data_IF_577971752198
#
_entry.id   IF_577971752198
#
_cell.length_a   1.000
_cell.length_b   1.000
_cell.length_c   1.000
_cell.angle_alpha   90.00
_cell.angle_beta   90.00
_cell.angle_gamma   90.00
#
_symmetry.space_group_name_H-M   'P 1'
#
loop_
_entity.id
_entity.type
_entity.pdbx_description
1 polymer ?
#
# COMPACT_ATOMS: atom_id res chain seq x y z
N UNK A 1 -27.72 -8.80 -6.97
CA UNK A 1 -26.78 -8.41 -6.82
C UNK A 1 -25.50 -7.35 -6.44
N UNK A 2 -25.28 -7.03 -6.10
CA UNK A 2 -24.25 -5.82 -5.15
C UNK A 2 -23.10 -5.63 -6.13
N UNK A 3 -23.40 -4.69 -6.84
CA UNK A 3 -22.42 -4.39 -7.05
C UNK A 3 -21.33 -3.29 -6.34
N UNK A 4 -21.09 -3.69 -5.07
CA UNK A 4 -20.15 -3.28 -4.10
C UNK A 4 -18.91 -3.39 -4.87
N UNK A 5 -18.48 -2.91 -5.93
CA UNK A 5 -17.30 -2.70 -6.35
C UNK A 5 -16.43 -2.31 -5.72
N UNK A 6 -15.34 -3.22 -4.80
CA UNK A 6 -14.61 -2.76 -4.02
C UNK A 6 -13.81 -1.60 -4.73
N UNK A 7 -13.99 -0.33 -3.56
CA UNK A 7 -13.58 1.30 -4.02
C UNK A 7 -12.17 0.86 -3.24
N UNK A 8 -11.09 0.89 -4.38
CA UNK A 8 -9.79 0.92 -3.92
C UNK A 8 -9.01 2.89 -3.09
N UNK A 9 -8.55 1.95 -1.89
CA UNK A 9 -8.19 3.65 -1.22
C UNK A 9 -7.42 4.47 -1.10
N UNK A 10 -6.72 4.25 -2.56
CA UNK A 10 -5.53 5.06 -2.55
C UNK A 10 -6.39 6.22 -4.15
N UNK A 11 -6.73 5.63 -4.92
CA UNK A 11 -7.11 6.31 -6.47
C UNK A 11 -8.89 6.54 -6.46
N UNK A 12 -9.29 5.84 -5.32
CA UNK A 12 -10.76 5.92 -4.86
C UNK A 12 -11.97 5.49 -6.44
N UNK A 13 -11.14 4.62 -7.22
CA UNK A 13 -11.67 3.89 -8.22
C UNK A 13 -12.28 2.66 -8.03
N UNK A 14 -12.99 2.05 -8.42
CA UNK A 14 -14.07 0.92 -8.58
C UNK A 14 -13.10 -0.31 -8.91
N UNK A 15 -13.18 -1.64 -8.14
CA UNK A 15 -12.43 -2.90 -8.95
C UNK A 15 -10.88 -3.41 -8.19
N UNK A 16 -10.85 -2.72 -6.78
CA UNK A 16 -9.69 -3.10 -6.18
C UNK A 16 -9.83 -4.35 -5.66
N UNK A 17 -8.98 -5.48 -6.09
CA UNK A 17 -8.53 -6.65 -5.98
C UNK A 17 -7.74 -7.23 -4.87
N UNK A 18 -7.71 -6.55 -4.04
CA UNK A 18 -6.57 -7.21 -2.66
C UNK A 18 -6.89 -6.47 -1.78
N UNK A 19 -6.77 -6.90 -0.63
CA UNK A 19 -6.50 -6.40 0.80
C UNK A 19 -5.13 -5.83 0.97
N UNK A 20 -4.80 -4.74 1.41
CA UNK A 20 -3.30 -4.35 1.75
C UNK A 20 -2.83 -5.13 2.03
N UNK A 21 -1.24 -5.09 2.16
CA UNK A 21 -0.37 -5.49 2.70
C UNK A 21 -0.40 -5.77 4.45
N UNK A 22 -0.20 -5.78 5.72
CA UNK A 22 0.20 -5.18 7.10
C UNK A 22 1.24 -4.81 7.32
N UNK A 23 2.38 -4.90 6.41
CA UNK A 23 3.65 -4.52 6.79
C UNK A 23 4.04 -3.26 6.05
N UNK A 24 4.30 -2.06 6.13
CA UNK A 24 4.47 -1.04 5.29
C UNK A 24 5.94 -0.53 5.85
N UNK A 25 6.56 0.13 4.61
CA UNK A 25 7.54 0.91 5.11
C UNK A 25 7.96 2.18 5.82
N UNK A 26 8.86 2.64 6.60
CA UNK A 26 8.30 3.57 7.26
C UNK A 26 8.20 4.79 6.40
N UNK A 27 7.59 5.92 6.09
CA UNK A 27 6.50 6.49 5.71
C UNK A 27 5.69 5.97 4.42
N UNK A 28 5.54 5.03 4.35
CA UNK A 28 4.17 4.84 3.43
C UNK A 28 2.85 5.10 3.74
N UNK A 29 2.22 5.27 3.40
CA UNK A 29 0.93 5.85 3.73
C UNK A 29 -0.09 4.66 3.57
N UNK A 30 -0.83 4.80 4.36
CA UNK A 30 -2.40 4.16 4.42
C UNK A 30 -3.64 4.28 3.52
N UNK A 31 -3.75 3.45 2.77
CA UNK A 31 -4.74 3.53 1.67
C UNK A 31 -6.63 4.00 2.39
N UNK A 32 -6.26 3.73 3.73
CA UNK A 32 -7.45 3.65 4.57
C UNK A 32 -9.20 3.39 5.14
N UNK A 33 -9.13 2.57 3.21
CA UNK A 33 -10.21 1.64 3.15
C UNK A 33 -9.83 0.07 3.28
N UNK A 34 -10.41 -0.67 2.95
CA UNK A 34 -10.34 -2.14 3.38
C UNK A 34 -9.65 -2.96 2.13
N UNK A 35 -9.99 -2.23 0.62
CA UNK A 35 -9.22 -2.69 -0.10
C UNK A 35 -8.72 -1.78 -1.12
N UNK A 36 -7.29 -2.20 -1.88
CA UNK A 36 -6.87 -1.18 -2.93
C UNK A 36 -6.85 -2.03 -4.30
N UNK A 37 -6.24 -1.41 -5.52
CA UNK A 37 -5.53 -2.57 -6.42
C UNK A 37 -4.46 -2.23 -5.71
N UNK A 38 -4.10 -3.90 -6.46
CA UNK A 38 -2.67 -4.31 -6.02
C UNK A 38 -1.33 -3.32 -7.10
N UNK A 39 -2.08 -2.53 -7.73
CA UNK A 39 -1.00 -1.81 -8.64
C UNK A 39 -1.11 -0.54 -7.71
N UNK A 40 -2.17 0.04 -6.85
CA UNK A 40 -1.82 1.70 -6.46
C UNK A 40 -0.99 1.00 -5.27
N UNK A 41 -0.92 0.49 -4.35
CA UNK A 41 -0.17 -0.49 -3.16
C UNK A 41 1.15 -0.32 -3.37
N UNK A 42 1.34 -1.49 -4.90
CA UNK A 42 3.07 -1.55 -5.30
C UNK A 42 3.55 0.15 -5.81
N UNK A 43 2.92 0.73 -6.40
CA UNK A 43 3.27 2.38 -6.50
C UNK A 43 3.45 3.44 -5.04
N UNK A 44 2.46 3.22 -3.86
CA UNK A 44 2.90 3.63 -3.02
C UNK A 44 4.29 3.25 -2.12
N UNK A 45 4.34 1.65 -1.86
CA UNK A 45 5.39 0.63 -1.55
C UNK A 45 6.61 1.30 -1.87
N UNK A 46 6.77 1.36 -3.30
CA UNK A 46 7.84 1.80 -4.44
C UNK A 46 8.28 3.06 -3.86
N UNK A 47 6.89 4.51 -3.86
CA UNK A 47 7.27 5.54 -3.45
C UNK A 47 8.19 5.81 -1.85
N UNK A 48 7.40 4.74 -0.96
CA UNK A 48 8.24 5.42 -0.07
C UNK A 48 9.29 4.50 0.69
N UNK A 49 9.64 3.32 -0.34
CA UNK A 49 10.84 2.62 -0.24
C UNK A 49 12.19 3.78 -0.54
N UNK A 50 11.31 4.08 -1.80
CA UNK A 50 12.56 5.16 -2.21
C UNK A 50 13.16 6.17 -1.94
N UNK A 51 12.25 7.12 -0.93
CA UNK A 51 12.89 7.73 -0.23
C UNK A 51 13.42 7.54 0.91
N UNK A 52 13.88 6.22 1.33
CA UNK A 52 14.73 5.60 2.33
C UNK A 52 16.40 5.62 1.83
N UNK A 53 16.99 5.91 2.49
CA UNK A 53 18.27 5.65 2.52
C UNK A 53 18.28 4.47 2.63
N UNK A 54 19.60 3.71 2.17
CA UNK A 54 19.63 2.23 2.66
C UNK A 54 20.12 1.71 3.41
N UNK A 55 20.32 2.40 4.58
CA UNK A 55 20.53 2.09 5.94
C UNK A 55 19.29 2.18 7.06
N UNK A 56 18.21 3.14 6.36
CA UNK A 56 17.11 3.37 6.74
C UNK A 56 16.48 1.93 6.57
N UNK A 57 16.19 1.54 5.06
CA UNK A 57 15.82 0.58 4.60
C UNK A 57 16.14 -1.25 5.40
N UNK A 58 17.47 -0.97 5.43
CA UNK A 58 18.16 -2.15 6.48
C UNK A 58 17.93 -2.31 7.90
N UNK A 59 17.81 -1.05 8.80
CA UNK A 59 16.98 -1.17 9.76
C UNK A 59 15.89 -1.55 9.71
N UNK A 60 14.97 -1.01 8.97
CA UNK A 60 13.25 -1.47 9.10
C UNK A 60 13.52 -2.95 8.49
N UNK A 61 14.12 -3.70 8.30
CA UNK A 61 14.11 -5.06 7.49
C UNK A 61 14.50 -5.98 8.50
N UNK A 62 15.23 -5.65 9.76
CA UNK A 62 15.63 -6.06 10.86
C UNK A 62 14.64 -6.08 12.18
N UNK A 63 13.64 -5.34 11.81
CA UNK A 63 12.47 -5.55 12.75
C UNK A 63 11.54 -6.61 12.57
N UNK A 64 11.26 -6.90 11.30
CA UNK A 64 10.21 -7.94 10.31
C UNK A 64 10.60 -9.08 10.69
#
# INVERSE_FOLDING_TARGET
MNTDNDVCGFCDETGADKIPHPVRWPGEESAGTKYVHAACEDEECKRAHSLLSPKERDEFLRTL
#
